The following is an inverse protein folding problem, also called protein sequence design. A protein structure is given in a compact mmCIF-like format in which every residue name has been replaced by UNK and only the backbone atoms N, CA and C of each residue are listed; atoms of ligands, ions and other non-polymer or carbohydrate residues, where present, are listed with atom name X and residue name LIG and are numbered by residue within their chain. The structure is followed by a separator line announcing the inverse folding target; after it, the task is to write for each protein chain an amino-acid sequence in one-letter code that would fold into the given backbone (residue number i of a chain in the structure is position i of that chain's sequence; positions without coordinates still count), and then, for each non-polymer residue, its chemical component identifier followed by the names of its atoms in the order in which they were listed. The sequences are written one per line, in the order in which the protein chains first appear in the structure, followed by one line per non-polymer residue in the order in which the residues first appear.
data_IF_424422768835
#
_entry.id   IF_424422768835
#
_cell.length_a   1.000
_cell.length_b   1.000
_cell.length_c   1.000
_cell.angle_alpha   90.00
_cell.angle_beta   90.00
_cell.angle_gamma   90.00
#
_symmetry.space_group_name_H-M   'P 1'
#
loop_
_entity.id
_entity.type
_entity.pdbx_description
1 polymer ?
#
# COMPACT_ATOMS: atom_id res chain seq x y z
N UNK A 1 71.39 38.97 10.72
CA UNK A 1 69.61 38.93 9.92
C UNK A 1 69.57 38.89 8.93
N UNK A 2 69.30 37.25 9.13
CA UNK A 2 68.42 36.64 7.96
C UNK A 2 67.41 36.84 7.33
N UNK A 3 67.02 37.88 6.11
CA UNK A 3 66.17 38.11 5.15
C UNK A 3 65.28 37.10 5.17
N UNK A 4 63.90 37.05 5.73
CA UNK A 4 63.12 35.82 5.70
C UNK A 4 62.42 36.13 3.56
N UNK A 5 63.20 35.14 3.14
CA UNK A 5 62.45 35.75 1.14
C UNK A 5 61.21 34.80 1.19
N UNK A 6 60.20 35.82 1.13
CA UNK A 6 59.34 35.75 0.84
C UNK A 6 58.43 34.72 -0.45
N UNK A 7 57.97 33.91 -0.26
CA UNK A 7 57.95 33.07 -1.11
C UNK A 7 56.95 33.83 -2.07
N UNK A 8 57.21 34.04 -3.69
CA UNK A 8 56.26 34.99 -4.50
C UNK A 8 54.70 34.36 -5.00
N UNK A 9 55.06 32.45 -4.54
CA UNK A 9 53.84 31.80 -4.75
C UNK A 9 52.67 31.76 -4.04
N UNK A 10 53.06 32.57 -2.76
CA UNK A 10 51.87 32.01 -2.12
C UNK A 10 50.75 33.25 -2.37
N UNK A 11 50.63 34.64 -2.82
CA UNK A 11 49.61 35.02 -3.70
C UNK A 11 48.79 34.15 -4.32
N UNK A 12 49.57 33.24 -4.99
CA UNK A 12 48.20 32.31 -5.37
C UNK A 12 47.92 31.28 -4.72
N UNK A 13 48.37 30.72 -3.62
CA UNK A 13 47.69 29.82 -2.48
C UNK A 13 46.00 30.10 -2.47
N UNK A 14 45.79 31.24 -2.57
CA UNK A 14 43.80 31.67 -2.26
C UNK A 14 43.47 30.55 -3.42
N UNK A 15 43.82 30.75 -4.88
CA UNK A 15 43.05 29.72 -5.77
C UNK A 15 43.04 28.44 -5.34
N UNK A 16 44.17 27.92 -4.54
CA UNK A 16 44.05 26.21 -3.99
C UNK A 16 42.54 26.32 -2.93
N UNK A 17 43.08 27.16 -2.10
CA UNK A 17 41.51 27.59 -1.59
C UNK A 17 40.08 27.26 -1.73
N UNK A 18 40.20 28.10 -2.83
CA UNK A 18 38.83 28.14 -3.94
C UNK A 18 38.59 26.63 -4.25
N UNK A 19 39.21 26.48 -4.67
CA UNK A 19 39.34 24.90 -5.73
C UNK A 19 39.06 23.77 -4.47
N UNK A 20 39.48 23.77 -3.05
CA UNK A 20 38.95 23.10 -1.98
C UNK A 20 37.69 23.22 -1.54
N UNK A 21 37.31 24.47 -1.70
CA UNK A 21 36.29 24.73 -1.36
C UNK A 21 35.18 24.29 -1.85
N UNK A 22 35.19 24.62 -3.86
CA UNK A 22 34.36 23.83 -4.51
C UNK A 22 34.06 22.64 -4.45
N UNK A 23 35.15 21.94 -4.26
CA UNK A 23 35.63 20.41 -3.73
C UNK A 23 34.69 19.61 -2.68
N UNK A 24 34.85 21.02 -1.64
CA UNK A 24 34.41 20.06 -0.19
C UNK A 24 32.28 20.44 -0.53
N UNK A 25 32.11 21.69 -1.41
CA UNK A 25 30.68 21.60 -1.41
C UNK A 25 30.04 20.67 -2.38
N UNK A 26 30.83 20.24 -3.39
CA UNK A 26 30.85 19.17 -4.69
C UNK A 26 30.58 17.42 -3.25
N UNK A 27 31.11 17.59 -2.97
CA UNK A 27 31.43 16.27 -2.35
C UNK A 27 30.30 16.27 -1.38
N UNK A 28 29.83 17.10 -0.45
CA UNK A 28 29.12 17.69 0.40
C UNK A 28 27.31 16.91 -0.37
N UNK A 29 27.37 17.19 -1.31
CA UNK A 29 25.96 16.85 -2.26
C UNK A 29 26.00 15.79 -2.72
N UNK A 30 27.24 15.02 -2.86
CA UNK A 30 27.16 13.93 -3.86
C UNK A 30 27.42 12.53 -2.72
N UNK A 31 27.52 13.28 -1.13
CA UNK A 31 27.45 12.36 0.16
C UNK A 31 26.29 12.04 0.46
N UNK A 32 25.30 13.23 0.71
CA UNK A 32 23.59 13.37 1.15
C UNK A 32 23.36 12.86 -0.16
N UNK A 33 23.14 12.92 -1.49
CA UNK A 33 22.30 12.28 -2.63
C UNK A 33 22.98 10.43 -2.40
N UNK A 34 24.12 9.94 -2.08
CA UNK A 34 24.10 8.72 -1.49
C UNK A 34 23.94 8.11 -0.38
N UNK A 35 23.58 9.22 0.91
CA UNK A 35 22.86 8.57 2.04
C UNK A 35 21.62 8.53 1.98
N UNK A 36 20.89 9.34 1.53
CA UNK A 36 19.51 9.27 1.11
C UNK A 36 19.14 7.52 0.40
N UNK A 37 20.18 7.77 -1.14
CA UNK A 37 19.59 5.93 -1.66
C UNK A 37 20.27 5.01 -0.35
N UNK A 38 20.89 5.19 0.37
CA UNK A 38 20.91 3.71 1.45
C UNK A 38 19.79 3.65 2.66
N UNK A 39 19.15 5.11 2.53
CA UNK A 39 18.29 5.02 3.44
C UNK A 39 17.22 4.29 2.70
N UNK A 40 17.12 4.37 1.47
CA UNK A 40 15.75 3.41 0.49
C UNK A 40 14.82 4.62 0.66
N UNK A 41 14.96 5.94 0.73
CA UNK A 41 14.11 7.07 0.13
C UNK A 41 13.68 7.32 -1.29
N UNK A 42 15.14 7.03 -2.20
CA UNK A 42 15.23 7.23 -3.78
C UNK A 42 15.75 5.57 -4.14
N UNK A 43 15.08 4.87 -5.24
CA UNK A 43 15.11 3.53 -5.50
C UNK A 43 16.45 4.18 -7.67
N UNK A 44 17.56 4.30 -7.15
CA UNK A 44 18.48 4.71 -7.99
C UNK A 44 18.91 2.83 -8.71
N UNK A 45 19.00 3.25 -10.15
CA UNK A 45 18.96 2.05 -10.71
C UNK A 45 20.83 1.71 -10.87
N UNK A 46 21.10 0.49 -10.63
CA UNK A 46 22.66 0.36 -10.13
C UNK A 46 24.14 0.98 -11.07
N UNK A 47 23.60 1.04 -12.10
CA UNK A 47 24.45 2.21 -13.07
C UNK A 47 24.62 3.02 -12.33
N UNK A 48 23.78 4.16 -11.63
CA UNK A 48 23.61 5.62 -11.60
C UNK A 48 24.35 5.42 -9.58
N UNK A 49 24.02 4.33 -8.86
CA UNK A 49 24.89 4.37 -8.00
C UNK A 49 26.10 4.29 -8.12
N UNK A 50 26.86 3.56 -9.01
CA UNK A 50 28.43 3.18 -9.27
C UNK A 50 28.97 4.78 -9.68
N UNK A 51 28.00 5.32 -10.80
CA UNK A 51 28.32 7.14 -11.13
C UNK A 51 28.86 7.82 -9.80
N UNK A 52 27.95 7.34 -9.21
CA UNK A 52 27.67 8.83 -7.86
C UNK A 52 28.80 8.24 -7.10
N UNK A 53 29.39 6.58 -6.90
CA UNK A 53 30.31 6.73 -6.21
C UNK A 53 31.53 6.98 -6.99
N UNK A 54 32.22 6.88 -7.99
CA UNK A 54 33.09 7.26 -8.75
C UNK A 54 33.07 9.36 -8.61
N UNK A 55 32.13 9.78 -8.69
CA UNK A 55 32.26 11.25 -8.79
C UNK A 55 32.52 11.64 -7.41
N UNK A 56 32.36 10.75 -5.95
CA UNK A 56 32.35 10.66 -4.33
C UNK A 56 34.18 10.84 -4.92
N UNK A 57 34.81 9.41 -5.18
CA UNK A 57 35.80 9.38 -5.23
C UNK A 57 36.85 10.50 -5.64
N UNK A 58 36.28 10.78 -6.69
CA UNK A 58 37.23 11.83 -7.27
C UNK A 58 36.83 13.20 -6.75
N UNK A 59 35.76 13.74 -6.50
CA UNK A 59 35.57 14.77 -5.26
C UNK A 59 36.32 14.72 -4.12
N UNK A 60 36.38 14.10 -3.91
CA UNK A 60 36.94 13.61 -2.30
C UNK A 60 38.82 13.70 -2.70
N UNK A 61 39.32 13.23 -3.61
CA UNK A 61 40.88 13.24 -4.27
C UNK A 61 41.09 14.77 -4.31
N UNK A 62 40.37 15.15 -5.38
CA UNK A 62 40.17 17.21 -5.97
C UNK A 62 40.58 17.84 -4.51
N UNK A 63 39.63 17.28 -3.48
CA UNK A 63 39.51 18.31 -2.46
C UNK A 63 41.13 18.56 -1.54
N UNK A 64 41.29 16.92 -1.23
CA UNK A 64 42.53 16.45 -0.57
C UNK A 64 43.84 17.23 -1.76
N UNK A 65 44.06 17.19 -2.49
CA UNK A 65 45.20 17.92 -3.49
C UNK A 65 44.97 19.22 -3.39
N UNK A 66 43.75 20.01 -3.27
CA UNK A 66 43.61 21.28 -2.95
C UNK A 66 44.11 21.99 -1.92
N UNK A 67 43.83 20.96 -0.73
CA UNK A 67 44.17 20.95 0.35
C UNK A 67 45.89 20.94 0.34
N UNK A 68 46.54 20.03 -0.36
CA UNK A 68 47.84 19.71 -0.43
C UNK A 68 48.49 21.11 -1.02
N UNK A 69 47.94 21.48 -1.96
CA UNK A 69 48.55 22.56 -3.27
C UNK A 69 48.45 23.78 -1.96
N UNK A 70 47.34 24.28 -1.37
CA UNK A 70 46.89 25.17 -0.49
C UNK A 70 48.12 24.89 0.75
N UNK A 71 48.65 24.12 1.28
CA UNK A 71 49.65 23.76 2.25
C UNK A 71 50.96 24.10 1.94
N UNK A 72 50.99 23.56 1.09
CA UNK A 72 52.26 23.54 0.07
C UNK A 72 53.05 24.67 0.01
N UNK A 73 52.04 25.76 -0.89
CA UNK A 73 52.17 27.12 -0.86
C UNK A 73 52.22 27.86 -0.40
N UNK A 74 51.09 28.00 1.30
CA UNK A 74 51.37 28.80 1.93
C UNK A 74 51.32 28.28 3.56
N UNK A 75 52.83 27.66 3.90
CA UNK A 75 53.69 27.35 5.17
C UNK A 75 53.32 28.28 6.30
N UNK A 76 53.48 29.54 6.22
CA UNK A 76 53.30 30.35 6.79
C UNK A 76 52.30 30.74 7.71
N UNK A 77 50.82 30.79 6.86
CA UNK A 77 49.68 30.51 6.74
C UNK A 77 49.35 29.27 8.08
N UNK A 78 49.53 28.20 7.44
CA UNK A 78 49.16 27.15 8.13
C UNK A 78 49.38 27.02 9.53
N UNK A 79 51.03 27.29 9.63
CA UNK A 79 51.81 27.48 10.37
C UNK A 79 51.03 28.55 11.95
N UNK A 80 50.23 29.53 11.71
CA UNK A 80 49.36 30.80 12.40
C UNK A 80 48.32 29.91 12.66
N UNK A 81 47.61 29.44 11.78
CA UNK A 81 46.20 28.59 11.95
C UNK A 81 46.86 27.25 13.32
N UNK A 82 47.81 26.47 13.08
CA UNK A 82 48.06 25.22 14.06
C UNK A 82 48.66 25.93 15.68
N UNK A 83 49.78 27.27 15.14
CA UNK A 83 49.97 27.51 16.64
C UNK A 83 49.49 29.14 17.08
N UNK A 84 48.31 29.45 16.29
CA UNK A 84 47.45 30.73 17.38
C UNK A 84 46.16 30.00 17.90
N UNK A 85 46.31 31.34 18.88
CA UNK A 85 45.22 31.21 19.92
C UNK A 85 43.76 30.49 19.17
N UNK A 86 43.31 30.78 18.16
CA UNK A 86 41.83 30.47 17.37
C UNK A 86 42.00 28.95 17.10
N UNK A 87 43.64 28.09 17.20
CA UNK A 87 43.73 27.02 16.66
C UNK A 87 43.48 25.78 17.99
N UNK A 88 43.51 26.85 19.67
CA UNK A 88 43.76 25.99 20.79
C UNK A 88 42.18 25.66 21.09
N UNK A 89 41.09 26.75 20.40
CA UNK A 89 39.33 26.99 20.40
C UNK A 89 39.05 26.18 19.70
N UNK A 90 39.77 26.05 18.34
CA UNK A 90 39.30 25.08 17.38
C UNK A 90 39.64 23.42 17.53
N UNK A 91 40.76 23.13 18.34
CA UNK A 91 41.11 21.66 18.73
C UNK A 91 39.61 21.04 19.60
N UNK A 92 39.35 21.77 20.48
CA UNK A 92 38.31 21.43 21.06
C UNK A 92 37.15 20.97 20.45
N UNK A 93 36.69 21.74 19.73
CA UNK A 93 35.53 21.79 18.64
C UNK A 93 35.60 20.45 18.04
N UNK A 94 37.09 20.06 17.29
CA UNK A 94 37.27 19.14 16.56
C UNK A 94 37.10 17.70 17.35
N UNK A 95 37.96 17.86 18.40
CA UNK A 95 37.81 16.38 19.07
C UNK A 95 36.30 15.97 19.68
N UNK A 96 35.44 17.31 19.58
CA UNK A 96 34.45 16.83 20.57
C UNK A 96 33.25 16.14 19.14
N UNK A 97 33.54 16.95 17.34
CA UNK A 97 32.43 16.61 16.42
C UNK A 97 33.58 14.92 16.19
N UNK A 98 34.79 14.72 16.49
CA UNK A 98 35.42 13.79 15.90
C UNK A 98 34.94 12.51 17.34
N UNK A 99 35.09 12.58 18.41
CA UNK A 99 33.74 11.84 19.78
C UNK A 99 32.53 11.58 19.47
N UNK A 100 31.77 12.61 18.70
CA UNK A 100 30.26 12.68 18.22
C UNK A 100 29.70 11.49 17.25
N UNK A 101 30.94 11.99 16.30
CA UNK A 101 31.12 11.11 15.10
C UNK A 101 31.02 9.04 15.26
N UNK A 102 32.55 9.39 16.30
CA UNK A 102 32.70 7.76 16.84
C UNK A 102 31.78 7.62 17.72
N UNK A 103 31.16 8.37 18.18
CA UNK A 103 29.77 7.73 18.90
C UNK A 103 28.65 7.17 17.84
N UNK A 104 28.38 7.87 16.81
CA UNK A 104 27.35 7.64 15.88
C UNK A 104 28.19 6.50 15.42
N UNK A 105 29.45 6.19 14.98
CA UNK A 105 29.26 5.14 14.16
C UNK A 105 29.66 3.80 14.94
N UNK A 106 30.18 3.64 16.24
CA UNK A 106 29.50 2.84 17.12
C UNK A 106 28.10 2.48 17.61
N UNK A 107 27.08 3.21 17.64
CA UNK A 107 26.18 3.40 18.32
C UNK A 107 25.32 2.62 16.93
N UNK A 108 25.34 2.91 15.62
CA UNK A 108 25.36 2.38 13.93
C UNK A 108 25.73 0.74 14.51
N UNK A 109 26.74 0.66 14.19
CA UNK A 109 28.00 -0.57 14.38
C UNK A 109 27.32 -1.54 14.95
N UNK A 110 26.67 -1.00 16.59
CA UNK A 110 25.99 -2.18 17.40
C UNK A 110 24.48 -2.53 16.99
N UNK A 111 23.41 -1.24 16.31
CA UNK A 111 22.70 -1.58 16.14
C UNK A 111 22.39 -2.17 14.86
N UNK A 112 23.34 -2.32 13.54
CA UNK A 112 23.43 -2.98 12.56
C UNK A 112 23.92 -4.83 13.20
N UNK A 113 24.90 -4.68 14.23
CA UNK A 113 25.23 -6.19 14.44
C UNK A 113 24.32 -6.70 15.04
N UNK A 114 23.21 -6.08 16.19
CA UNK A 114 22.66 -6.19 17.12
C UNK A 114 21.36 -6.32 16.75
N UNK A 115 20.63 -6.14 15.22
CA UNK A 115 19.47 -6.08 14.99
C UNK A 115 18.47 -7.16 15.32
N UNK A 116 18.61 -8.00 16.38
CA UNK A 116 17.56 -8.50 16.90
C UNK A 116 17.51 -8.29 18.17
N UNK A 117 18.28 -7.16 18.73
CA UNK A 117 17.87 -6.41 20.01
C UNK A 117 17.16 -5.02 19.53
N UNK A 118 17.54 -4.71 18.66
CA UNK A 118 16.80 -3.19 18.71
C UNK A 118 16.04 -3.16 17.24
N UNK A 119 15.92 -4.19 16.59
CA UNK A 119 15.46 -4.42 15.16
C UNK A 119 13.92 -5.01 15.62
N UNK A 120 13.33 -5.06 16.42
CA UNK A 120 11.81 -4.89 16.76
C UNK A 120 11.31 -3.88 15.70
N UNK A 121 10.85 -4.22 14.43
CA UNK A 121 10.19 -2.94 14.04
C UNK A 121 9.54 -2.26 14.77
N UNK A 122 9.79 -1.02 15.30
CA UNK A 122 9.16 0.06 16.19
C UNK A 122 8.44 0.81 15.17
N UNK A 123 7.53 0.03 14.70
CA UNK A 123 6.06 0.61 13.43
C UNK A 123 5.73 1.82 14.34
N UNK A 124 5.95 3.03 14.04
CA UNK A 124 5.16 4.51 14.47
C UNK A 124 4.22 4.34 13.53
N UNK A 125 3.57 3.85 12.53
CA UNK A 125 2.42 4.13 12.14
C UNK A 125 1.29 3.79 12.89
N UNK A 126 -0.10 4.76 13.12
CA UNK A 126 -0.95 4.66 13.82
C UNK A 126 -1.89 3.22 13.84
N UNK A 127 -2.25 2.07 13.02
CA UNK A 127 -2.76 1.82 12.28
C UNK A 127 -2.42 0.28 12.65
N UNK A 128 -0.97 -0.55 12.79
CA UNK A 128 -0.48 -1.40 12.89
C UNK A 128 -0.75 -2.72 11.60
N UNK A 129 -0.91 -2.19 10.41
CA UNK A 129 -1.16 -2.99 9.50
C UNK A 129 -0.35 -3.66 9.06
N UNK A 130 0.94 -4.15 9.20
CA UNK A 130 1.82 -4.73 9.14
C UNK A 130 1.96 -6.31 10.53
N UNK A 131 1.14 -5.92 11.39
CA UNK A 131 1.15 -6.54 12.23
C UNK A 131 -0.48 -7.48 12.52
N UNK A 132 0.12 -9.02 13.10
CA UNK A 132 -1.74 -9.53 13.03
C UNK A 132 -1.92 -8.82 14.24
N UNK A 133 -3.58 -8.80 14.43
CA UNK A 133 -3.88 -8.17 15.51
C UNK A 133 -3.85 -9.48 16.92
N UNK A 134 -4.06 -8.92 18.26
CA UNK A 134 -3.59 -9.71 19.24
C UNK A 134 -4.76 -11.04 19.44
N UNK A 135 -5.85 -11.04 18.40
CA UNK A 135 -6.69 -12.48 18.37
C UNK A 135 -6.12 -13.26 17.37
N UNK A 136 -5.69 -12.94 16.37
CA UNK A 136 -5.43 -13.53 15.44
C UNK A 136 -3.73 -14.29 16.04
N UNK A 137 -3.25 -13.57 16.96
CA UNK A 137 -1.99 -14.70 17.71
C UNK A 137 -1.92 -14.97 18.57
N UNK A 138 -3.04 -15.03 19.57
CA UNK A 138 -4.16 -16.25 20.12
C UNK A 138 -4.36 -17.50 19.46
N UNK A 139 -5.39 -17.43 18.60
CA UNK A 139 -5.59 -18.13 17.79
C UNK A 139 -4.42 -19.17 17.21
N UNK A 140 -3.37 -18.77 16.57
CA UNK A 140 -2.09 -19.34 15.94
C UNK A 140 -1.44 -19.95 17.16
N UNK A 141 -1.24 -18.97 18.47
CA UNK A 141 -0.37 -19.72 19.93
C UNK A 141 -1.24 -21.29 20.93
N UNK A 142 -2.92 -21.27 20.17
CA UNK A 142 -3.49 -22.48 20.50
C UNK A 142 -4.08 -23.32 19.17
N UNK A 143 -3.51 -23.63 18.23
CA UNK A 143 -3.50 -24.45 17.46
C UNK A 143 -3.15 -25.87 17.85
N UNK A 144 -4.25 -27.19 17.98
CA UNK A 144 -3.61 -28.45 18.38
C UNK A 144 -2.43 -29.06 17.84
N UNK A 145 -2.62 -28.64 16.04
CA UNK A 145 -1.85 -29.57 15.37
C UNK A 145 -1.21 -28.49 14.22
N UNK A 146 -0.37 -29.23 13.02
CA UNK A 146 -0.05 -28.11 12.00
C UNK A 146 -1.53 -28.10 10.54
N UNK A 147 -1.33 -26.46 10.50
CA UNK A 147 -2.28 -26.18 9.50
C UNK A 147 -1.65 -25.65 8.31
N UNK A 148 -2.44 -26.50 7.57
CA UNK A 148 -1.49 -25.82 5.80
C UNK A 148 -2.77 -25.14 4.74
N UNK A 149 -2.53 -23.98 4.94
CA UNK A 149 -2.85 -23.35 3.81
C UNK A 149 -2.61 -23.47 2.04
N UNK A 150 -3.93 -24.24 1.38
CA UNK A 150 -3.61 -24.17 -0.02
C UNK A 150 -4.37 -23.12 -0.41
N UNK A 151 -3.43 -22.09 -1.02
CA UNK A 151 -3.89 -20.67 -1.67
C UNK A 151 -4.44 -21.18 -2.98
N UNK A 152 -5.35 -20.78 -3.45
CA UNK A 152 -6.14 -21.49 -4.76
C UNK A 152 -6.14 -19.87 -5.61
N UNK A 153 -5.30 -19.44 -6.98
CA UNK A 153 -5.19 -18.72 -6.83
C UNK A 153 -4.93 -18.39 -9.01
N UNK A 154 -5.18 -18.07 -9.46
CA UNK A 154 -4.90 -17.73 -10.96
C UNK A 154 -3.81 -16.83 -11.35
N UNK A 155 -2.96 -17.16 -12.55
CA UNK A 155 -2.19 -15.96 -12.63
C UNK A 155 -2.26 -14.69 -12.90
N UNK A 156 -3.77 -14.48 -13.29
CA UNK A 156 -4.52 -13.28 -13.55
C UNK A 156 -5.05 -12.71 -12.37
N UNK A 157 -5.01 -13.42 -11.29
CA UNK A 157 -5.52 -12.38 -10.17
C UNK A 157 -4.44 -12.31 -8.88
N UNK A 158 -3.78 -11.07 -8.67
CA UNK A 158 -3.52 -10.44 -7.65
C UNK A 158 -3.27 -11.17 -6.41
N UNK A 159 -2.05 -11.77 -6.46
CA UNK A 159 -1.40 -12.90 -4.88
C UNK A 159 -0.73 -12.58 -4.34
N UNK A 160 -0.15 -10.95 -4.07
CA UNK A 160 1.06 -10.45 -3.63
C UNK A 160 0.22 -10.30 -1.99
N UNK A 161 -1.11 -9.22 -2.11
CA UNK A 161 -1.52 -8.84 -0.58
C UNK A 161 -2.08 -10.32 0.27
N UNK A 162 -2.28 -11.34 -0.73
CA UNK A 162 -2.68 -12.59 0.16
C UNK A 162 -1.14 -13.49 0.01
N UNK A 163 -0.07 -13.15 -0.07
CA UNK A 163 1.32 -14.00 0.19
C UNK A 163 1.75 -13.41 1.30
N UNK A 164 1.45 -11.78 0.90
CA UNK A 164 2.17 -11.26 2.38
C UNK A 164 1.30 -11.62 3.36
N UNK A 165 -0.30 -11.74 3.50
CA UNK A 165 -0.91 -12.30 4.67
C UNK A 165 -0.57 -13.80 4.91
N UNK A 166 -0.18 -14.42 4.09
CA UNK A 166 0.02 -16.06 4.40
C UNK A 166 1.42 -16.34 5.31
N UNK A 167 1.48 -15.24 4.45
CA UNK A 167 3.88 -15.22 5.09
C UNK A 167 4.15 -14.68 6.57
N UNK A 168 2.85 -13.99 7.07
CA UNK A 168 2.34 -13.05 8.25
C UNK A 168 2.00 -14.54 9.47
N UNK A 169 1.03 -15.07 8.57
CA UNK A 169 0.88 -16.20 9.45
C UNK A 169 1.47 -16.78 9.58
N UNK A 170 2.70 -17.59 8.95
CA UNK A 170 3.95 -18.44 9.14
C UNK A 170 4.82 -18.10 10.02
N UNK A 171 5.35 -17.10 9.65
CA UNK A 171 6.05 -16.05 10.74
C UNK A 171 5.62 -16.34 12.03
N UNK A 172 4.57 -16.12 12.61
CA UNK A 172 3.58 -15.89 13.58
C UNK A 172 3.26 -17.31 14.35
N UNK A 173 3.52 -18.11 13.56
CA UNK A 173 2.79 -19.67 14.19
C UNK A 173 4.05 -20.75 14.53
N UNK A 174 5.17 -20.14 15.01
CA UNK A 174 6.25 -20.83 15.24
C UNK A 174 6.02 -22.43 14.34
N UNK A 175 6.26 -22.26 13.43
CA UNK A 175 6.13 -23.71 12.70
C UNK A 175 5.03 -24.52 12.47
N UNK A 176 3.31 -23.99 13.27
CA UNK A 176 2.31 -24.62 13.28
C UNK A 176 1.36 -24.08 11.87
N UNK A 177 1.95 -23.34 11.21
CA UNK A 177 1.41 -22.80 9.88
C UNK A 177 2.07 -22.97 9.00
N UNK A 178 1.46 -23.85 7.52
CA UNK A 178 2.53 -23.01 6.13
C UNK A 178 1.32 -23.23 5.03
N UNK A 179 2.28 -22.57 4.15
CA UNK A 179 1.38 -22.09 2.61
C UNK A 179 1.85 -22.54 1.99
N UNK A 180 0.59 -23.13 0.50
CA UNK A 180 1.65 -23.46 -0.90
C UNK A 180 0.21 -22.71 -1.90
N UNK A 181 0.92 -21.91 -2.89
CA UNK A 181 -0.17 -21.61 -3.86
C UNK A 181 -0.35 -22.60 -5.10
N UNK A 182 -1.50 -23.10 -5.59
CA UNK A 182 -2.37 -23.86 -6.24
C UNK A 182 -2.75 -23.40 -7.15
N UNK A 183 -2.31 -22.84 -8.76
CA UNK A 183 -3.09 -22.45 -9.91
C UNK A 183 -4.41 -23.56 -10.45
N UNK A 184 -5.65 -23.42 -10.14
CA UNK A 184 -6.58 -24.23 -10.29
C UNK A 184 -7.01 -24.23 -11.81
N UNK A 185 -6.65 -23.62 -12.61
CA UNK A 185 -6.19 -23.40 -13.92
C UNK A 185 -5.46 -24.71 -14.75
N UNK A 186 -4.07 -24.62 -13.90
CA UNK A 186 -3.07 -25.56 -14.23
C UNK A 186 -3.28 -26.82 -13.80
N UNK A 187 -3.85 -26.81 -12.39
CA UNK A 187 -4.12 -28.12 -11.83
C UNK A 187 -5.99 -28.35 -11.59
N UNK A 188 -6.48 -28.63 -12.02
CA UNK A 188 -8.39 -28.77 -11.87
C UNK A 188 -8.64 -29.72 -11.33
N UNK A 189 -7.67 -30.67 -10.93
CA UNK A 189 -7.74 -31.84 -10.34
C UNK A 189 -7.90 -31.83 -8.43
N UNK A 190 -6.91 -30.94 -8.48
CA UNK A 190 -6.36 -30.51 -6.87
C UNK A 190 -7.70 -29.64 -6.40
N UNK A 191 -8.56 -28.41 -7.28
CA UNK A 191 -9.64 -27.44 -7.28
C UNK A 191 -10.49 -28.63 -7.18
N UNK A 192 -10.92 -29.25 -7.42
CA UNK A 192 -11.69 -30.30 -7.41
C UNK A 192 -11.98 -31.28 -6.38
N UNK A 193 -10.65 -31.69 -5.83
CA UNK A 193 -10.73 -32.78 -4.53
C UNK A 193 -10.87 -31.59 -3.52
N UNK A 194 -10.26 -30.35 -3.36
CA UNK A 194 -10.65 -29.46 -2.43
C UNK A 194 -12.37 -28.92 -2.66
N UNK A 195 -13.15 -29.15 -3.44
CA UNK A 195 -14.47 -28.59 -3.35
C UNK A 195 -14.63 -26.88 -3.57
N UNK A 196 -13.00 -26.77 -4.05
CA UNK A 196 -12.73 -24.77 -4.47
C UNK A 196 -13.53 -24.50 -5.90
N UNK A 197 -14.75 -23.64 -5.97
CA UNK A 197 -15.35 -23.52 -6.99
C UNK A 197 -14.52 -21.68 -6.78
N UNK A 198 -14.37 -21.34 -8.01
CA UNK A 198 -13.70 -19.75 -8.24
C UNK A 198 -12.62 -19.92 -8.07
N UNK A 199 -12.01 -18.59 -8.03
CA UNK A 199 -10.73 -17.90 -8.15
C UNK A 199 -10.74 -16.95 -6.54
N UNK A 200 -9.39 -17.23 -6.26
CA UNK A 200 -9.26 -16.39 -4.41
C UNK A 200 -9.33 -17.18 -3.01
N UNK A 201 -9.40 -18.35 -3.47
CA UNK A 201 -10.04 -19.18 -2.48
C UNK A 201 -8.96 -19.80 -1.55
N UNK A 202 -9.19 -19.92 -0.20
CA UNK A 202 -7.98 -20.70 0.35
C UNK A 202 -8.33 -21.68 1.33
N UNK A 203 -7.51 -22.84 1.25
CA UNK A 203 -8.12 -24.02 1.77
C UNK A 203 -7.29 -24.18 3.24
N UNK A 204 -7.62 -24.16 4.08
CA UNK A 204 -7.43 -24.73 5.47
C UNK A 204 -7.24 -25.93 5.66
N UNK A 205 -6.15 -26.69 6.00
CA UNK A 205 -6.25 -28.56 6.24
C UNK A 205 -5.33 -28.44 7.48
N UNK A 206 -5.79 -29.34 8.26
CA UNK A 206 -5.44 -29.98 9.96
C UNK A 206 -5.72 -31.33 9.79
N UNK A 207 -4.85 -31.97 10.04
CA UNK A 207 -5.11 -33.57 9.97
C UNK A 207 -6.12 -33.85 8.50
N UNK A 208 -7.20 -34.29 8.94
CA UNK A 208 -8.35 -35.00 8.10
C UNK A 208 -9.31 -33.43 7.59
N UNK A 209 -9.30 -32.64 8.44
CA UNK A 209 -10.16 -32.00 9.04
C UNK A 209 -9.80 -30.06 7.67
N UNK A 210 -10.94 -30.01 6.78
CA UNK A 210 -10.72 -28.89 6.17
C UNK A 210 -11.77 -27.54 5.95
N UNK A 211 -11.43 -26.60 5.88
CA UNK A 211 -12.22 -25.27 5.66
C UNK A 211 -11.92 -24.79 4.76
N UNK A 212 -12.68 -24.25 4.20
CA UNK A 212 -12.88 -22.81 2.74
C UNK A 212 -12.61 -21.85 3.34
N UNK A 213 -11.88 -21.05 3.49
CA UNK A 213 -11.92 -19.24 3.47
C UNK A 213 -12.18 -18.58 1.88
N UNK A 214 -13.31 -17.93 2.23
CA UNK A 214 -13.71 -17.40 0.84
C UNK A 214 -13.05 -16.17 0.26
N UNK A 215 -12.14 -15.55 0.68
CA UNK A 215 -10.81 -14.28 0.31
C UNK A 215 -9.97 -14.24 0.97
N UNK A 216 -8.76 -13.74 0.32
CA UNK A 216 -7.56 -13.32 1.35
C UNK A 216 -7.97 -12.17 2.78
N UNK A 217 -8.40 -12.43 3.80
CA UNK A 217 -8.22 -11.39 4.86
C UNK A 217 -8.04 -11.79 6.08
N UNK A 218 -7.34 -10.89 7.32
CA UNK A 218 -7.15 -11.58 8.43
C UNK A 218 -8.38 -12.21 8.78
N UNK A 219 -9.68 -11.25 8.85
CA UNK A 219 -10.63 -11.56 9.83
C UNK A 219 -11.39 -12.98 9.12
N UNK A 220 -11.04 -13.40 7.97
CA UNK A 220 -11.86 -14.77 6.92
C UNK A 220 -11.33 -15.42 7.65
N UNK A 221 -9.90 -15.75 7.53
CA UNK A 221 -8.60 -16.54 7.78
C UNK A 221 -8.47 -17.06 9.26
N UNK A 222 -8.94 -15.79 10.45
CA UNK A 222 -9.21 -16.31 11.42
C UNK A 222 -10.70 -17.34 11.90
N UNK A 223 -11.30 -16.46 11.08
CA UNK A 223 -12.51 -16.65 10.95
C UNK A 223 -12.91 -18.17 10.88
N UNK A 224 -12.31 -18.66 9.49
CA UNK A 224 -12.14 -20.36 8.95
C UNK A 224 -11.34 -21.51 9.97
N UNK A 225 -10.17 -20.60 10.66
CA UNK A 225 -9.13 -21.24 11.75
C UNK A 225 -10.19 -21.64 12.93
N UNK A 226 -10.67 -20.65 13.49
CA UNK A 226 -11.65 -20.62 14.68
C UNK A 226 -12.69 -21.98 14.23
N UNK A 227 -13.59 -22.35 13.37
CA UNK A 227 -14.07 -22.94 12.21
C UNK A 227 -13.40 -24.48 12.34
N UNK A 228 -11.69 -24.48 11.92
CA UNK A 228 -11.72 -25.88 11.62
C UNK A 228 -10.94 -26.46 12.88
N UNK A 229 -10.56 -25.48 13.94
CA UNK A 229 -9.93 -25.82 15.43
C UNK A 229 -11.36 -26.32 16.46
N UNK A 230 -12.18 -26.00 16.30
CA UNK A 230 -13.67 -25.95 17.18
C UNK A 230 -15.01 -25.87 15.80
N UNK A 231 -15.36 -27.79 15.66
CA UNK A 231 -16.07 -27.64 14.35
C UNK A 231 -17.51 -27.59 15.41
N UNK A 232 -17.68 -27.12 16.39
CA UNK A 232 -19.30 -27.44 17.21
C UNK A 232 -20.10 -26.33 16.85
N UNK A 233 -21.06 -26.12 16.34
CA UNK A 233 -22.13 -25.43 16.53
C UNK A 233 -22.73 -24.89 17.55
N UNK A 234 -22.03 -23.77 17.78
CA UNK A 234 -22.50 -22.68 19.16
C UNK A 234 -23.62 -22.60 19.07
N UNK A 235 -24.36 -23.14 19.64
CA UNK A 235 -26.03 -23.42 20.27
C UNK A 235 -26.01 -22.12 21.48
N UNK A 236 -26.62 -21.12 20.57
CA UNK A 236 -27.43 -19.84 21.02
C UNK A 236 -28.51 -20.05 21.97
N UNK A 237 -28.51 -20.19 23.43
CA UNK A 237 -29.59 -20.05 23.97
C UNK A 237 -30.29 -18.87 24.40
N UNK A 238 -31.04 -18.79 23.66
CA UNK A 238 -31.69 -17.27 24.22
C UNK A 238 -32.88 -17.84 24.88
N UNK A 239 -32.71 -17.05 26.00
CA UNK A 239 -34.34 -17.55 27.52
C UNK A 239 -34.78 -16.41 27.44
N UNK A 240 -36.03 -17.10 26.83
CA UNK A 240 -37.34 -16.26 26.59
C UNK A 240 -38.11 -16.16 27.95
N UNK A 241 -38.17 -14.45 28.03
CA UNK A 241 -38.59 -13.93 29.23
C UNK A 241 -40.12 -13.74 28.56
N UNK A 242 -40.80 -13.49 30.22
CA UNK A 242 -42.62 -13.27 29.64
C UNK A 242 -43.14 -12.60 28.47
N UNK A 243 -43.73 -13.15 27.38
CA UNK A 243 -44.39 -11.99 26.51
C UNK A 243 -43.73 -11.75 25.47
N UNK A 244 -42.50 -12.02 25.10
CA UNK A 244 -41.71 -11.49 24.08
C UNK A 244 -41.73 -12.34 22.51
N UNK A 245 -41.78 -12.15 21.42
CA UNK A 245 -42.45 -12.98 20.19
C UNK A 245 -41.20 -13.74 20.05
N UNK A 246 -41.92 -14.92 19.84
CA UNK A 246 -40.71 -16.24 19.61
C UNK A 246 -40.21 -16.16 18.36
N UNK A 247 -38.54 -16.48 17.85
CA UNK A 247 -37.95 -16.46 17.01
C UNK A 247 -38.57 -17.57 15.90
N UNK A 248 -39.11 -18.30 16.40
CA UNK A 248 -39.68 -19.39 15.88
C UNK A 248 -40.56 -19.00 14.29
N UNK A 249 -40.73 -17.36 13.69
CA UNK A 249 -41.48 -17.47 12.35
C UNK A 249 -40.68 -17.14 11.08
N UNK A 250 -39.39 -18.30 11.35
CA UNK A 250 -39.09 -18.80 10.08
C UNK A 250 -40.34 -19.44 8.65
N UNK A 251 -41.12 -18.32 8.32
CA UNK A 251 -41.70 -18.52 7.50
C UNK A 251 -42.71 -17.20 6.64
N UNK A 252 -41.67 -15.96 7.07
CA UNK A 252 -42.26 -14.98 6.57
C UNK A 252 -41.41 -14.16 5.87
N UNK A 253 -40.14 -14.72 4.93
CA UNK A 253 -39.40 -14.08 4.07
C UNK A 253 -39.38 -14.75 2.39
N UNK A 254 -40.75 -15.29 2.49
CA UNK A 254 -41.06 -15.72 1.29
C UNK A 254 -41.89 -14.96 0.49
N UNK A 255 -42.18 -14.20 1.40
CA UNK A 255 -43.45 -12.95 0.81
C UNK A 255 -43.26 -11.44 0.62
N UNK A 256 -42.24 -11.29 0.89
CA UNK A 256 -41.37 -10.30 0.04
C UNK A 256 -40.89 -9.93 -1.25
N UNK A 257 -40.38 -11.16 -1.59
CA UNK A 257 -39.60 -11.69 -3.19
C UNK A 257 -40.60 -11.75 -3.91
N UNK A 258 -41.94 -12.26 -3.54
CA UNK A 258 -43.24 -12.27 -4.88
C UNK A 258 -43.93 -11.67 -5.39
N UNK A 259 -43.58 -10.05 -4.93
CA UNK A 259 -44.28 -9.08 -5.01
C UNK A 259 -43.68 -8.62 -6.54
N UNK A 260 -42.14 -8.63 -6.49
CA UNK A 260 -41.57 -7.79 -7.73
C UNK A 260 -41.69 -8.37 -8.71
N UNK A 261 -41.48 -9.87 -8.76
CA UNK A 261 -41.60 -10.57 -10.32
C UNK A 261 -43.57 -10.73 -10.56
N UNK A 262 -44.49 -10.65 -9.79
CA UNK A 262 -45.68 -11.45 -10.71
C UNK A 262 -46.11 -9.43 -11.45
N UNK A 263 -45.09 -8.43 -11.24
CA UNK A 263 -45.59 -7.18 -12.34
C UNK A 263 -45.26 -7.09 -13.60
N UNK A 264 -44.47 -8.12 -14.05
CA UNK A 264 -43.84 -7.56 -15.29
C UNK A 264 -44.92 -8.75 -16.12
N UNK A 265 -44.98 -9.76 -15.84
CA UNK A 265 -45.73 -10.90 -17.23
C UNK A 265 -47.31 -10.09 -17.48
N UNK A 266 -48.01 -9.11 -17.02
CA UNK A 266 -49.63 -8.74 -16.69
C UNK A 266 -49.22 -7.37 -18.05
N UNK A 267 -47.72 -6.53 -18.02
CA UNK A 267 -47.69 -5.75 -19.17
C UNK A 267 -47.75 -5.77 -20.24
N UNK A 268 -47.21 -7.19 -20.71
CA UNK A 268 -46.67 -7.77 -21.89
C UNK A 268 -47.80 -8.70 -22.49
N UNK A 269 -49.13 -8.92 -21.39
CA UNK A 269 -49.92 -9.31 -22.09
C UNK A 269 -51.22 -8.33 -22.12
N UNK A 270 -51.17 -7.78 -21.78
CA UNK A 270 -52.25 -6.28 -22.17
C UNK A 270 -51.91 -5.32 -23.32
N UNK A 271 -50.54 -5.95 -23.89
CA UNK A 271 -50.39 -5.08 -25.10
C UNK A 271 -50.41 -6.38 -26.31
N UNK A 272 -50.20 -7.55 -25.93
CA UNK A 272 -50.95 -8.10 -27.06
C UNK A 272 -52.14 -8.48 -27.22
N UNK A 273 -52.98 -8.23 -26.51
CA UNK A 273 -54.58 -8.54 -26.74
C UNK A 273 -55.24 -7.41 -27.24
N UNK A 274 -54.83 -6.07 -27.81
CA UNK A 274 -55.16 -4.80 -28.16
C UNK A 274 -54.87 -4.35 -29.79
N UNK A 275 -54.38 -5.84 -30.51
CA UNK A 275 -53.83 -5.79 -31.55
C UNK A 275 -55.06 -6.82 -32.53
N UNK A 276 -56.22 -6.76 -32.30
CA UNK A 276 -57.16 -7.62 -32.39
C UNK A 276 -58.44 -7.63 -32.19
N UNK A 277 -58.69 -6.62 -32.94
CA UNK A 277 -60.32 -6.60 -33.55
C UNK A 277 -60.47 -6.60 -34.65
N UNK A 278 -61.65 -7.61 -34.78
CA UNK A 278 -62.14 -7.82 -36.54
C UNK A 278 -62.46 -6.87 -37.07
N UNK A 279 -62.79 -6.55 -38.19
CA UNK A 279 -63.38 -5.49 -39.57
C UNK A 279 -64.85 -5.32 -39.24
N UNK A 280 -65.57 -4.25 -38.73
CA UNK A 280 -66.57 -4.13 -38.94
C UNK A 280 -66.91 -3.34 -40.65
N UNK A 281 -68.01 -3.75 -41.07
CA UNK A 281 -67.88 -3.36 -42.51
C UNK A 281 -68.96 -1.93 -43.17
N UNK A 282 -68.20 -1.20 -43.64
CA UNK A 282 -68.76 0.06 -44.40
C UNK A 282 -69.83 0.07 -44.64
N UNK A 283 -70.99 0.82 -43.77
CA UNK A 283 -72.60 1.53 -44.44
C UNK A 283 -72.32 3.03 -44.11
N UNK A 284 -73.02 2.97 -45.91
CA UNK A 284 -73.56 5.01 -46.45
C UNK A 284 -73.70 5.71 -45.13
N UNK A 285 -73.78 7.69 -45.39
CA UNK A 285 -73.73 8.32 -45.11
C UNK A 285 -75.39 8.38 -44.92
N UNK A 286 -75.91 9.23 -43.62
CA UNK A 286 -77.08 10.73 -43.35
C UNK A 286 -76.57 11.21 -41.83
N UNK A 287 -76.37 12.38 -42.21
CA UNK A 287 -77.44 13.76 -42.49
C UNK A 287 -77.72 14.30 -41.18
N UNK A 288 -77.70 15.28 -41.02
CA UNK A 288 -78.41 16.36 -40.30
C UNK A 288 -77.40 16.47 -38.94
N UNK A 289 -76.91 17.77 -39.46
CA UNK A 289 -77.13 19.11 -38.90
C UNK A 289 -78.06 19.34 -36.97
N UNK A 290 -76.71 20.44 -36.63
CA UNK A 290 -77.16 21.09 -35.71
C UNK A 290 -75.59 21.77 -34.97
N UNK A 291 -75.38 22.80 -35.49
CA UNK A 291 -75.65 23.88 -34.67
C UNK A 291 -75.06 24.18 -33.76
N UNK A 292 -74.51 25.43 -33.44
CA UNK A 292 -74.54 26.79 -33.09
C UNK A 292 -73.33 26.50 -32.14
N UNK A 293 -72.68 27.19 -31.23
CA UNK A 293 -72.60 29.16 -31.52
C UNK A 293 -71.66 29.23 -30.09
N UNK A 294 -70.35 30.07 -30.76
CA UNK A 294 -70.28 31.34 -29.76
C UNK A 294 -68.95 30.57 -28.72
N UNK A 295 -68.20 31.07 -28.19
CA UNK A 295 -67.33 32.32 -28.73
C UNK A 295 -65.80 32.59 -28.37
N UNK A 296 -65.26 33.67 -29.10
CA UNK A 296 -64.51 34.55 -28.06
C UNK A 296 -63.70 33.78 -27.39
N UNK A 297 -61.88 34.26 -27.00
CA UNK A 297 -61.47 35.60 -27.98
C UNK A 297 -60.12 35.60 -28.12
N UNK A 298 -59.26 36.40 -29.16
CA UNK A 298 -58.47 37.28 -28.92
C UNK A 298 -57.17 36.14 -27.37
N UNK A 299 -56.21 36.28 -28.30
CA UNK A 299 -55.54 37.16 -29.38
C UNK A 299 -53.67 37.00 -29.36
N UNK A 300 -52.85 37.43 -30.27
CA UNK A 300 -51.50 38.40 -29.94
C UNK A 300 -50.52 37.29 -29.77
N UNK A 301 -49.80 36.51 -31.10
CA UNK A 301 -48.49 37.01 -31.09
C UNK A 301 -47.84 37.49 -30.39
N UNK A 302 -46.51 36.73 -30.54
CA UNK A 302 -45.49 36.67 -29.96
C UNK A 302 -44.15 35.81 -29.89
N UNK A 303 -43.68 36.08 -31.38
CA UNK A 303 -42.54 35.10 -31.85
C UNK A 303 -41.25 35.65 -30.51
N UNK A 304 -40.36 34.89 -30.57
CA UNK A 304 -39.01 34.62 -29.68
C UNK A 304 -38.47 33.67 -30.22
N UNK A 305 -37.24 34.11 -31.57
CA UNK A 305 -36.01 33.23 -31.66
C UNK A 305 -35.19 33.46 -30.75
N UNK A 306 -34.37 32.05 -30.58
CA UNK A 306 -33.02 32.08 -29.85
C UNK A 306 -31.87 30.76 -29.93
N UNK A 307 -31.31 31.36 -30.84
CA UNK A 307 -30.08 30.97 -31.49
C UNK A 307 -29.23 30.70 -30.16
N UNK A 308 -28.42 29.63 -30.76
CA UNK A 308 -27.56 29.04 -29.94
C UNK A 308 -26.07 29.87 -30.10
N UNK A 309 -25.10 30.23 -29.16
CA UNK A 309 -23.96 30.58 -29.69
C UNK A 309 -23.13 30.49 -27.73
#
# INVERSE_FOLDING_TARGET
MAGKKKNPYARYAFIGLIVALLACISTGLVASANALTGIGMFSLEETQQNALNIALQVSVGLLFIGLGVYAFLSPDSIRRLVTGRQARYGSNSLILILAFVGILVAVNYIVYKNQSLFGAPWDFTQDQSNTLSQESLQILATLPDEVTATAFYTDNLDFTSAEELLQKFKDNSNGKFDYARVNPDLNPVAAREAGITGDGKILLQMGDRKEIASYASETELVRTMIRLVSPEARAIYFLQGHGEMSLGTRRRFELFHRQEYAGSEELHRQSAQSAHRPDHPRRRPRDCDRGSEKARQRGGSGTVEGLCG
#
